data_IF_744325331380
#
_entry.id   IF_744325331380
#
_cell.length_a   1.000
_cell.length_b   1.000
_cell.length_c   1.000
_cell.angle_alpha   90.00
_cell.angle_beta   90.00
_cell.angle_gamma   90.00
#
_symmetry.space_group_name_H-M   'P 1'
#
loop_
_entity.id
_entity.type
_entity.pdbx_description
1 polymer ?
#
# COMPACT_ATOMS: atom_id res chain seq x y z
N UNK A 1 2.92 7.64 15.26
CA UNK A 1 2.14 6.65 14.64
C UNK A 1 0.57 7.02 14.30
N UNK A 2 -0.14 7.17 13.03
CA UNK A 2 -1.48 7.19 13.31
C UNK A 2 -2.56 6.09 13.43
N UNK A 3 -1.87 5.15 13.42
CA UNK A 3 -2.77 3.69 13.24
C UNK A 3 -1.82 2.44 14.48
N UNK A 4 -2.51 1.93 15.75
CA UNK A 4 -2.09 1.56 16.02
C UNK A 4 -2.47 -0.46 15.61
N UNK A 5 -1.17 -0.69 14.57
CA UNK A 5 -0.99 -1.57 13.98
C UNK A 5 -0.02 -2.97 14.45
N UNK A 6 -0.48 -3.83 14.92
CA UNK A 6 0.78 -5.41 15.71
C UNK A 6 0.87 -6.05 14.73
N UNK A 7 2.20 -6.46 15.03
CA UNK A 7 2.14 -7.84 14.14
C UNK A 7 1.25 -9.04 14.27
N UNK A 8 0.75 -9.15 16.08
CA UNK A 8 -0.34 -10.66 16.39
C UNK A 8 -1.48 -10.28 15.14
N UNK A 9 -2.13 -8.23 15.50
CA UNK A 9 -3.44 -8.83 14.34
C UNK A 9 -2.98 -9.22 13.03
N UNK A 10 -1.61 -8.65 12.36
CA UNK A 10 -1.52 -9.20 10.88
C UNK A 10 -1.50 -10.84 10.71
N UNK A 11 -0.82 -11.25 11.67
CA UNK A 11 -0.48 -13.05 12.31
C UNK A 11 -2.04 -13.61 11.73
N UNK A 12 -2.69 -12.75 13.10
CA UNK A 12 -3.85 -13.37 12.86
C UNK A 12 -4.82 -13.65 11.89
N UNK A 13 -4.40 -12.33 10.98
CA UNK A 13 -5.38 -12.48 9.74
C UNK A 13 -4.90 -13.07 9.14
N UNK A 14 -4.08 -12.87 8.42
CA UNK A 14 -3.22 -13.66 7.47
C UNK A 14 -2.39 -14.65 7.51
N UNK A 15 -1.59 -14.91 8.40
CA UNK A 15 -1.00 -15.87 8.55
C UNK A 15 0.89 -15.22 8.42
N UNK A 16 1.43 -15.89 8.81
CA UNK A 16 2.87 -15.04 8.97
C UNK A 16 3.67 -15.57 7.74
N UNK A 17 3.33 -16.31 6.59
CA UNK A 17 3.92 -16.75 5.64
C UNK A 17 3.07 -15.52 4.30
N UNK A 18 2.51 -15.23 4.63
CA UNK A 18 1.60 -14.05 4.29
C UNK A 18 2.29 -12.63 4.50
N UNK A 19 3.21 -12.40 5.04
CA UNK A 19 3.54 -10.95 5.60
C UNK A 19 4.62 -10.94 5.39
N UNK A 20 5.02 -9.57 4.29
CA UNK A 20 6.14 -9.01 4.40
C UNK A 20 6.85 -8.10 5.24
N UNK A 21 8.42 -8.19 5.37
CA UNK A 21 8.65 -7.07 6.11
C UNK A 21 10.11 -6.91 5.12
N UNK A 22 10.47 -5.85 5.62
CA UNK A 22 12.28 -5.50 5.62
C UNK A 22 12.99 -5.28 6.20
N UNK A 23 14.35 -5.86 5.97
CA UNK A 23 15.41 -5.96 7.01
C UNK A 23 15.84 -4.54 7.44
N UNK A 24 16.44 -4.29 8.63
CA UNK A 24 17.24 -2.89 8.76
C UNK A 24 17.86 -2.82 8.26
N UNK A 25 19.04 -3.58 7.15
CA UNK A 25 19.78 -3.30 6.76
C UNK A 25 19.56 -2.62 4.83
N UNK A 26 18.39 -2.80 4.84
CA UNK A 26 17.94 -2.40 3.62
C UNK A 26 17.68 -1.04 3.46
N UNK A 27 17.28 -0.22 4.64
CA UNK A 27 17.39 0.95 4.92
C UNK A 27 18.67 1.95 4.43
N UNK A 28 18.71 2.99 3.94
CA UNK A 28 19.62 4.20 4.23
C UNK A 28 20.18 4.49 5.63
N UNK A 29 21.15 4.54 6.24
CA UNK A 29 21.20 4.94 7.30
C UNK A 29 19.95 6.43 7.99
N UNK A 30 19.97 7.15 7.27
CA UNK A 30 18.56 8.02 7.59
C UNK A 30 17.71 8.06 7.98
N UNK A 31 16.94 6.78 7.01
CA UNK A 31 15.52 6.16 7.40
C UNK A 31 15.73 4.97 8.62
N UNK A 32 16.78 3.93 8.52
CA UNK A 32 16.69 2.97 9.06
C UNK A 32 15.84 2.99 10.60
N UNK A 33 16.31 4.09 10.93
CA UNK A 33 15.82 4.28 12.29
C UNK A 33 14.62 5.03 13.27
N UNK A 34 13.76 5.58 11.48
CA UNK A 34 12.68 5.74 11.99
C UNK A 34 11.57 5.03 11.77
N UNK A 35 10.43 5.79 12.37
CA UNK A 35 9.14 4.69 12.88
C UNK A 35 8.65 4.07 11.71
N UNK A 36 8.69 4.77 10.87
CA UNK A 36 7.91 3.93 9.72
C UNK A 36 8.83 2.61 9.14
N UNK A 37 10.37 2.73 9.12
CA UNK A 37 11.27 1.54 9.02
C UNK A 37 11.18 0.24 9.74
N UNK A 38 11.01 1.20 11.14
CA UNK A 38 10.71 -0.05 12.17
C UNK A 38 9.55 -0.81 12.06
N UNK A 39 8.25 0.46 11.77
CA UNK A 39 6.89 -0.79 11.61
C UNK A 39 7.42 -1.73 10.28
N UNK A 40 8.04 -1.72 9.17
CA UNK A 40 8.20 -2.27 8.10
C UNK A 40 9.22 -3.68 8.37
N UNK A 41 10.09 -3.04 9.67
CA UNK A 41 10.98 -4.44 9.93
C UNK A 41 10.46 -5.02 11.10
N UNK A 42 9.54 -4.83 11.62
CA UNK A 42 8.92 -5.28 13.17
C UNK A 42 7.43 -5.85 13.04
N UNK A 43 6.81 -5.12 11.90
CA UNK A 43 5.15 -5.57 12.14
C UNK A 43 5.19 -5.89 10.28
N UNK A 44 5.82 -5.21 9.22
CA UNK A 44 5.58 -6.16 8.09
C UNK A 44 4.13 -5.46 7.68
N UNK A 45 3.71 -5.75 6.15
CA UNK A 45 2.65 -6.06 5.53
C UNK A 45 2.00 -7.11 4.81
N UNK A 46 0.86 -7.30 4.92
CA UNK A 46 -0.11 -8.36 3.92
C UNK A 46 0.54 -8.53 2.55
N UNK A 47 0.67 -9.39 2.51
CA UNK A 47 1.32 -9.73 0.73
C UNK A 47 -0.30 -9.70 -0.25
N UNK A 48 -0.37 -9.53 -1.06
CA UNK A 48 -1.27 -9.02 -2.48
C UNK A 48 -1.28 -7.89 -2.96
N UNK A 49 -1.72 -6.87 -2.19
CA UNK A 49 -2.56 -5.26 -2.67
C UNK A 49 -1.07 -4.51 -3.22
N UNK A 50 -0.03 -4.44 -2.09
CA UNK A 50 0.84 -3.74 -1.77
C UNK A 50 1.84 -5.03 -2.13
N UNK A 51 2.90 -4.28 -3.05
CA UNK A 51 4.48 -4.89 -3.42
C UNK A 51 5.54 -4.36 -2.84
N UNK A 52 5.93 -4.84 -1.47
CA UNK A 52 7.10 -4.16 -1.14
C UNK A 52 8.65 -4.86 -2.26
N UNK A 53 9.52 -3.81 -1.99
CA UNK A 53 10.16 -3.77 -2.73
C UNK A 53 11.30 -4.85 -2.13
N UNK A 54 11.97 -5.82 -2.89
CA UNK A 54 12.88 -6.74 -2.48
C UNK A 54 14.38 -6.07 -2.65
N UNK A 55 15.03 -6.41 -1.56
CA UNK A 55 16.38 -5.12 -1.95
C UNK A 55 17.17 -5.97 -2.86
N UNK A 56 17.81 -4.85 -3.26
CA UNK A 56 19.00 -5.69 -4.31
C UNK A 56 20.12 -6.39 -3.50
N UNK A 57 20.11 -7.49 -4.61
CA UNK A 57 20.67 -9.05 -3.88
C UNK A 57 22.36 -8.33 -3.91
N UNK A 58 22.88 -7.70 -4.48
CA UNK A 58 24.39 -7.21 -4.50
C UNK A 58 24.63 -6.44 -3.32
N UNK A 59 23.67 -5.18 -3.20
CA UNK A 59 24.13 -4.30 -1.79
C UNK A 59 23.35 -4.26 -0.82
N UNK A 60 22.20 -5.45 -1.00
CA UNK A 60 21.22 -5.42 0.29
C UNK A 60 20.48 -4.61 0.46
N UNK A 61 20.58 -3.44 -0.37
CA UNK A 61 19.56 -1.80 0.32
C UNK A 61 18.35 -2.08 -0.92
N UNK A 62 17.46 -1.62 -0.47
CA UNK A 62 16.45 -0.60 -1.33
C UNK A 62 16.87 0.58 -2.71
N UNK A 63 16.69 0.02 -3.34
CA UNK A 63 16.78 1.45 -4.24
C UNK A 63 16.22 2.85 -3.76
N UNK A 64 16.36 3.39 -4.36
CA UNK A 64 16.52 5.43 -3.63
C UNK A 64 15.28 5.49 -4.91
N UNK A 65 14.84 6.79 -5.03
CA UNK A 65 13.81 7.41 -6.01
C UNK A 65 14.32 7.66 -7.09
N UNK A 66 16.22 8.26 -6.91
CA UNK A 66 16.37 8.64 -7.99
C UNK A 66 17.04 7.14 -8.72
N UNK A 67 16.68 6.16 -8.36
CA UNK A 67 17.59 5.29 -9.01
C UNK A 67 16.35 4.10 -10.59
N UNK A 68 15.05 5.25 -9.69
CA UNK A 68 13.79 4.08 -10.36
C UNK A 68 12.94 5.35 -11.32
N UNK A 69 13.55 6.68 -11.01
CA UNK A 69 12.31 7.63 -11.56
C UNK A 69 13.57 8.77 -11.91
N UNK A 70 13.56 9.28 -13.02
CA UNK A 70 14.26 10.84 -13.16
C UNK A 70 13.46 11.87 -12.22
N UNK A 71 14.35 12.04 -10.69
CA UNK A 71 13.51 13.03 -10.08
C UNK A 71 12.95 14.83 -10.38
N UNK A 72 13.94 14.91 -11.58
CA UNK A 72 13.69 16.27 -12.31
C UNK A 72 12.57 16.70 -13.09
N UNK A 73 12.01 14.94 -13.85
CA UNK A 73 11.04 15.27 -14.49
C UNK A 73 9.22 15.56 -13.83
N UNK A 74 9.41 15.18 -11.83
CA UNK A 74 8.49 15.24 -11.10
C UNK A 74 8.47 16.58 -10.58
N UNK A 75 7.15 17.29 -11.02
CA UNK A 75 6.77 19.03 -10.48
C UNK A 75 6.68 18.84 -9.07
N UNK A 76 7.31 19.86 -8.37
CA UNK A 76 7.05 19.86 -6.59
C UNK A 76 7.26 18.58 -5.73
N UNK A 77 8.36 17.80 -6.47
CA UNK A 77 9.12 16.84 -6.01
C UNK A 77 10.31 17.92 -4.93
N UNK A 78 10.23 16.74 -3.47
CA UNK A 78 11.32 17.75 -2.50
C UNK A 78 12.50 17.49 -3.48
N UNK A 79 13.60 18.39 -3.04
CA UNK A 79 15.23 18.44 -3.58
C UNK A 79 15.60 17.03 -3.06
N UNK A 80 15.46 16.87 -2.02
CA UNK A 80 15.83 15.71 -1.46
C UNK A 80 15.28 14.44 -1.55
N UNK A 81 14.22 14.00 -2.37
CA UNK A 81 13.03 13.32 -3.16
C UNK A 81 14.27 12.15 -3.40
N UNK A 82 15.20 12.35 -4.25
CA UNK A 82 15.88 11.76 -4.70
C UNK A 82 16.89 10.28 -3.69
N UNK A 83 16.52 10.85 -2.29
CA UNK A 83 17.30 10.08 -1.63
C UNK A 83 16.56 9.40 -0.95
N UNK A 84 15.14 9.47 -1.17
CA UNK A 84 13.95 8.30 -0.12
C UNK A 84 14.15 7.20 -0.76
N UNK A 85 14.27 6.09 0.76
CA UNK A 85 13.66 4.75 0.06
C UNK A 85 12.80 4.31 -0.96
N UNK A 86 13.08 3.49 -1.90
CA UNK A 86 11.75 3.29 -2.31
C UNK A 86 11.07 1.64 -1.53
N UNK A 87 10.17 1.88 -0.81
CA UNK A 87 9.59 0.82 0.26
C UNK A 87 9.11 0.01 -0.66
N UNK A 88 8.29 -0.43 -1.69
CA UNK A 88 7.29 -0.72 -2.54
C UNK A 88 6.57 -0.24 -3.96
N UNK A 89 5.59 -0.68 -4.55
CA UNK A 89 4.87 -0.13 -5.37
C UNK A 89 3.56 -0.46 -5.00
N UNK A 90 2.62 -0.06 -5.91
CA UNK A 90 1.34 0.19 -5.94
C UNK A 90 0.64 0.90 -7.07
N UNK A 91 -0.07 -0.35 -8.07
CA UNK A 91 -0.20 0.19 -8.95
C UNK A 91 0.88 0.52 -9.91
N UNK A 92 1.07 1.76 -11.00
CA UNK A 92 2.32 1.72 -11.61
C UNK A 92 3.17 3.24 -10.26
N UNK A 93 2.60 3.53 -9.16
CA UNK A 93 3.16 4.18 -8.59
C UNK A 93 4.33 3.56 -7.70
N UNK A 94 5.74 3.82 -7.78
CA UNK A 94 6.54 3.26 -6.68
C UNK A 94 6.40 4.21 -5.10
N UNK A 95 6.37 3.18 -3.51
CA UNK A 95 5.92 4.25 -2.48
C UNK A 95 7.59 4.50 -2.26
N UNK A 96 7.85 5.88 -1.82
CA UNK A 96 8.95 6.28 -1.39
C UNK A 96 8.67 6.98 0.12
N UNK A 97 9.46 6.46 1.17
CA UNK A 97 9.51 7.15 2.77
C UNK A 97 10.19 7.57 2.78
N UNK A 98 9.90 9.46 3.18
CA UNK A 98 10.78 10.38 3.39
C UNK A 98 11.33 10.06 5.17
N UNK A 99 12.09 10.46 4.64
CA UNK A 99 12.98 10.03 6.33
C UNK A 99 12.90 11.33 7.24
N UNK A 100 12.82 12.40 6.45
CA UNK A 100 12.90 13.55 7.21
C UNK A 100 10.96 13.28 7.95
N UNK A 101 10.45 13.57 7.71
CA UNK A 101 8.74 13.06 7.70
C UNK A 101 8.32 12.45 8.53
N UNK A 102 8.64 10.89 7.98
CA UNK A 102 8.14 10.08 7.87
C UNK A 102 6.81 9.42 7.31
N UNK A 103 6.48 10.48 6.06
CA UNK A 103 5.27 10.44 5.05
C UNK A 103 5.63 9.39 4.05
N UNK A 104 4.51 8.68 3.47
CA UNK A 104 4.94 8.13 2.17
C UNK A 104 3.98 9.26 0.91
N UNK A 105 5.27 8.73 0.06
CA UNK A 105 4.98 9.39 -1.11
C UNK A 105 4.79 8.19 -2.63
N UNK A 106 3.58 8.76 -3.29
CA UNK A 106 3.83 7.90 -4.13
C UNK A 106 4.12 8.63 -5.24
N UNK A 107 5.14 8.23 -6.23
CA UNK A 107 5.72 8.60 -8.03
C UNK A 107 4.94 7.69 -8.73
N UNK A 108 4.48 8.76 -9.53
CA UNK A 108 4.14 8.10 -10.89
C UNK A 108 4.43 7.89 -12.37
N UNK A 109 5.33 7.39 -12.52
CA UNK A 109 6.49 7.52 -13.85
C UNK A 109 5.43 7.71 -14.87
N UNK A 110 4.27 7.50 -14.95
CA UNK A 110 3.67 7.91 -16.39
C UNK A 110 3.20 8.98 -16.13
N UNK A 111 2.30 9.59 -15.24
CA UNK A 111 1.78 10.41 -15.27
C UNK A 111 2.82 11.64 -14.97
N UNK A 112 4.12 11.44 -14.72
CA UNK A 112 5.31 12.43 -14.15
C UNK A 112 4.71 12.99 -13.09
N UNK A 113 4.04 12.46 -12.22
CA UNK A 113 3.19 12.73 -10.86
C UNK A 113 3.73 12.80 -9.34
N UNK A 114 4.07 13.46 -8.47
CA UNK A 114 4.48 13.20 -7.29
C UNK A 114 3.24 13.55 -5.74
N UNK A 115 2.60 12.31 -5.16
CA UNK A 115 1.96 12.85 -4.06
C UNK A 115 2.31 12.14 -2.86
N UNK A 116 2.07 13.31 -1.80
CA UNK A 116 1.85 12.89 -0.61
C UNK A 116 0.70 12.01 -0.11
N UNK A 117 0.91 10.43 -0.18
CA UNK A 117 0.22 9.30 0.13
C UNK A 117 -0.65 9.05 1.56
N UNK A 118 0.51 8.96 2.13
CA UNK A 118 -0.45 8.59 3.70
C UNK A 118 1.00 9.64 4.62
N UNK A 119 0.27 10.65 5.62
CA UNK A 119 0.82 10.67 6.94
C UNK A 119 1.98 10.03 7.11
N UNK A 120 2.11 9.13 7.44
CA UNK A 120 2.94 7.86 8.12
C UNK A 120 2.31 6.48 7.54
N UNK A 121 3.71 5.65 7.61
CA UNK A 121 4.10 4.06 7.07
C UNK A 121 2.32 3.00 8.68
N UNK A 122 1.87 3.73 9.30
CA UNK A 122 1.02 2.78 9.61
C UNK A 122 -0.29 2.79 9.14
N UNK A 123 -0.58 3.98 8.32
CA UNK A 123 -1.89 4.29 7.83
C UNK A 123 -1.53 3.43 6.33
N UNK A 124 -0.51 3.67 5.86
CA UNK A 124 -0.11 2.29 4.63
C UNK A 124 -0.88 1.58 4.80
N UNK A 125 -0.27 0.62 6.00
CA UNK A 125 -0.68 -0.84 6.59
C UNK A 125 -1.63 -0.79 6.62
N UNK A 126 -2.29 0.14 7.39
CA UNK A 126 -3.67 0.02 7.95
C UNK A 126 -4.72 -0.37 6.73
N UNK A 127 -4.39 0.69 5.46
CA UNK A 127 -5.36 0.67 3.77
C UNK A 127 -5.51 -0.37 3.36
N UNK A 128 -3.59 -0.80 3.42
CA UNK A 128 -3.62 -1.96 2.59
C UNK A 128 -3.61 -3.13 3.54
N UNK A 129 -3.97 -3.77 4.73
CA UNK A 129 -4.60 -4.26 5.60
C UNK A 129 -5.87 -4.54 5.44
N UNK A 130 -7.18 -3.89 5.47
CA UNK A 130 -8.39 -3.82 5.16
C UNK A 130 -8.45 -4.05 3.66
N UNK A 131 -8.26 -3.95 2.79
CA UNK A 131 -8.52 -4.38 0.98
C UNK A 131 -7.59 -5.51 0.90
N UNK A 132 -6.65 -5.83 1.77
CA UNK A 132 -6.23 -7.06 1.60
C UNK A 132 -7.33 -7.94 2.04
N UNK A 133 -7.74 -8.01 3.60
CA UNK A 133 -8.78 -8.46 4.07
C UNK A 133 -10.21 -8.63 3.47
N UNK A 134 -10.30 -7.77 2.83
CA UNK A 134 -11.76 -8.07 1.72
C UNK A 134 -11.46 -8.65 0.35
N UNK A 135 -10.72 -8.49 -0.05
CA UNK A 135 -10.31 -9.47 -1.13
C UNK A 135 -10.01 -10.85 -1.12
N UNK A 136 -9.88 -11.08 0.42
CA UNK A 136 -9.98 -12.70 0.88
C UNK A 136 -10.94 -13.29 1.42
N UNK A 137 -11.55 -12.25 2.21
CA UNK A 137 -13.15 -12.11 2.81
C UNK A 137 -14.07 -12.73 2.44
N UNK A 138 -14.09 -11.58 1.09
CA UNK A 138 -15.76 -11.15 0.24
C UNK A 138 -16.36 -12.71 -0.50
N UNK A 139 -17.29 -12.55 -0.62
CA UNK A 139 -17.65 -13.87 -1.03
C UNK A 139 -18.74 -13.19 -1.88
N UNK A 140 -18.97 -13.39 -3.39
CA UNK A 140 -20.10 -13.20 -4.30
C UNK A 140 -21.45 -14.34 -3.61
N UNK A 141 -22.10 -14.33 -3.31
CA UNK A 141 -23.20 -15.40 -2.89
C UNK A 141 -24.40 -15.69 -4.26
N UNK A 142 -24.03 -14.76 -4.74
CA UNK A 142 -25.26 -15.14 -6.75
C UNK A 142 -23.90 -15.10 -7.61
N UNK A 143 -22.64 -15.70 -7.98
CA UNK A 143 -21.97 -15.49 -8.74
C UNK A 143 -21.35 -13.95 -9.45
N UNK A 144 -21.42 -13.08 -8.56
CA UNK A 144 -21.43 -11.62 -9.10
C UNK A 144 -22.52 -10.74 -9.85
N UNK A 145 -24.09 -10.76 -9.84
CA UNK A 145 -24.62 -10.27 -9.93
C UNK A 145 -24.71 -9.05 -9.13
N UNK A 146 -25.63 -7.51 -9.80
CA UNK A 146 -25.95 -6.36 -9.10
C UNK A 146 -25.92 -6.31 -7.80
N UNK A 147 -26.47 -6.75 -7.16
CA UNK A 147 -26.60 -6.98 -5.40
C UNK A 147 -25.11 -7.00 -4.85
N UNK A 148 -24.22 -8.09 -5.22
CA UNK A 148 -23.21 -8.13 -4.74
C UNK A 148 -22.12 -7.38 -5.28
N UNK A 149 -22.40 -6.82 -6.43
CA UNK A 149 -21.48 -5.54 -6.71
C UNK A 149 -21.57 -4.37 -5.90
N UNK A 150 -22.99 -4.23 -5.35
CA UNK A 150 -23.39 -2.81 -4.61
C UNK A 150 -22.98 -3.36 -3.20
N UNK A 151 -22.78 -4.42 -2.78
CA UNK A 151 -22.48 -5.01 -1.45
C UNK A 151 -20.87 -4.74 -1.09
N UNK A 152 -20.42 -4.76 -2.42
CA UNK A 152 -18.78 -4.70 -2.29
C UNK A 152 -18.38 -3.41 -2.65
N UNK A 153 -19.17 -2.80 -3.71
CA UNK A 153 -19.07 -0.76 -3.34
C UNK A 153 -19.17 -0.51 -1.56
N UNK A 154 -20.02 -1.07 -0.99
CA UNK A 154 -20.50 -0.14 0.23
C UNK A 154 -19.18 -0.56 1.13
N UNK A 155 -19.01 -2.07 1.03
CA UNK A 155 -17.55 -2.17 1.39
C UNK A 155 -16.17 -1.59 1.53
N UNK A 156 -16.47 -1.05 0.11
CA UNK A 156 -15.24 -0.35 0.15
C UNK A 156 -15.20 1.51 0.52
N UNK A 157 -16.60 1.58 0.39
CA UNK A 157 -16.97 3.04 0.68
C UNK A 157 -16.82 3.11 2.35
N UNK A 158 -17.37 2.22 2.99
CA UNK A 158 -16.73 1.72 4.62
C UNK A 158 -15.52 1.80 5.09
N UNK A 159 -14.42 1.28 4.45
CA UNK A 159 -13.10 0.77 4.09
C UNK A 159 -12.50 2.88 4.17
N UNK A 160 -12.69 3.38 2.96
CA UNK A 160 -12.71 5.04 2.80
C UNK A 160 -13.05 5.84 3.54
N UNK A 161 -14.44 5.77 4.49
CA UNK A 161 -14.23 6.57 5.48
C UNK A 161 -14.06 6.43 6.92
N UNK A 162 -13.40 4.95 7.08
CA UNK A 162 -12.85 4.68 8.22
C UNK A 162 -12.04 5.33 8.53
N UNK A 163 -10.69 4.83 6.98
CA UNK A 163 -9.51 5.39 7.37
C UNK A 163 -9.25 6.92 7.50
N UNK A 164 -10.06 7.61 6.18
CA UNK A 164 -10.27 9.01 5.67
C UNK A 164 -10.04 10.03 6.71
N UNK A 165 -11.38 9.36 8.37
CA UNK A 165 -11.03 10.02 9.56
C UNK A 165 -10.29 10.35 10.09
N UNK A 166 -9.21 9.57 9.88
CA UNK A 166 -7.71 9.12 10.63
C UNK A 166 -6.91 9.96 9.83
N UNK A 167 -6.48 9.57 8.55
CA UNK A 167 -5.69 9.69 7.19
C UNK A 167 -6.36 9.97 6.41
N UNK A 168 -6.58 11.44 6.01
CA UNK A 168 -7.35 11.27 4.43
C UNK A 168 -6.42 11.39 3.32
N UNK A 169 -5.64 11.57 3.52
CA UNK A 169 -4.52 11.84 2.22
C UNK A 169 -4.46 10.56 1.26
N UNK A 170 -4.74 9.23 1.68
CA UNK A 170 -5.13 8.36 0.66
C UNK A 170 -6.40 8.57 -0.33
N UNK A 171 -7.31 9.52 -0.14
CA UNK A 171 -8.62 9.39 -0.57
C UNK A 171 -8.72 10.90 -0.89
N UNK A 172 -8.41 11.78 -1.20
CA UNK A 172 -7.60 13.33 -1.74
C UNK A 172 -8.86 13.63 -2.75
N UNK A 173 -7.97 12.98 -3.49
CA UNK A 173 -9.28 12.57 -4.42
C UNK A 173 -9.16 11.35 -5.44
N UNK A 174 -10.17 11.68 -6.75
CA UNK A 174 -10.38 10.35 -7.21
C UNK A 174 -8.78 9.73 -8.24
N UNK A 175 -8.30 10.40 -8.25
CA UNK A 175 -7.00 9.87 -8.93
C UNK A 175 -5.74 9.49 -7.94
N UNK A 176 -5.60 9.49 -7.07
CA UNK A 176 -5.21 8.82 -5.94
C UNK A 176 -4.78 7.17 -6.12
N UNK A 177 -3.79 6.65 -5.74
CA UNK A 177 -3.56 4.92 -6.05
C UNK A 177 -4.70 4.46 -5.35
N UNK A 178 -4.97 4.67 -3.88
CA UNK A 178 -6.05 3.78 -3.31
C UNK A 178 -7.61 4.20 -3.75
N UNK A 179 -7.40 5.49 -4.32
CA UNK A 179 -9.35 5.74 -5.12
C UNK A 179 -9.50 5.10 -6.17
N UNK A 180 -8.37 4.46 -7.16
CA UNK A 180 -8.63 3.43 -8.13
C UNK A 180 -8.27 2.24 -7.64
N UNK A 181 -7.70 1.80 -6.67
CA UNK A 181 -7.23 0.70 -6.21
C UNK A 181 -8.98 0.70 -5.62
N UNK A 182 -9.69 1.18 -5.31
CA UNK A 182 -11.05 1.26 -4.48
C UNK A 182 -12.26 0.97 -5.96
N UNK A 183 -11.62 1.17 -7.00
CA UNK A 183 -12.75 1.37 -7.95
C UNK A 183 -12.37 -0.22 -8.93
N UNK A 184 -11.21 -0.54 -9.07
CA UNK A 184 -10.76 -1.86 -9.08
C UNK A 184 -11.63 -2.67 -8.59
N UNK A 185 -11.71 -2.43 -7.38
CA UNK A 185 -12.03 -3.72 -6.29
C UNK A 185 -13.64 -3.64 -5.99
N UNK A 186 -14.43 -2.57 -6.11
CA UNK A 186 -15.60 -2.44 -6.36
C UNK A 186 -16.43 -2.77 -7.50
N UNK A 187 -15.70 -2.91 -8.86
CA UNK A 187 -15.78 -3.41 -9.93
C UNK A 187 -14.71 -5.08 -10.14
N UNK A 188 -14.68 -5.44 -8.93
CA UNK A 188 -14.62 -6.84 -9.13
C UNK A 188 -13.15 -7.65 -9.62
N UNK A 189 -12.47 -6.48 -9.90
CA UNK A 189 -11.28 -7.07 -10.95
C UNK A 189 -9.81 -7.10 -10.36
N UNK A 190 -9.91 -7.16 -9.01
CA UNK A 190 -8.57 -7.84 -8.07
C UNK A 190 -8.62 -8.88 -7.68
N UNK A 191 -9.84 -9.35 -7.44
CA UNK A 191 -9.91 -10.89 -6.81
C UNK A 191 -9.09 -11.94 -7.74
N UNK A 192 -8.15 -12.78 -7.06
CA UNK A 192 -7.73 -13.89 -7.66
C UNK A 192 -8.55 -14.86 -7.93
N UNK A 193 -8.49 -15.68 -8.58
CA UNK A 193 -8.92 -16.76 -9.25
C UNK A 193 -9.04 -18.10 -8.21
N UNK A 194 -8.00 -17.77 -7.02
CA UNK A 194 -7.90 -18.86 -5.86
C UNK A 194 -8.38 -18.70 -4.69
N UNK A 195 -8.87 -17.21 -4.48
CA UNK A 195 -9.51 -16.49 -3.38
C UNK A 195 -10.84 -17.40 -3.56
N UNK A 196 -11.43 -17.03 -2.30
CA UNK A 196 -12.39 -17.46 -1.97
C UNK A 196 -14.17 -16.49 -2.91
N UNK A 197 -13.65 -15.65 -3.21
CA UNK A 197 -14.03 -13.96 -3.59
C UNK A 197 -14.08 -14.54 -5.52
N UNK A 198 -12.68 -14.86 -5.55
CA UNK A 198 -12.47 -15.23 -7.23
C UNK A 198 -13.06 -16.27 -7.63
N UNK A 199 -13.44 -17.26 -6.67
CA UNK A 199 -13.85 -18.89 -6.90
C UNK A 199 -15.12 -18.28 -7.10
N UNK A 200 -15.86 -17.82 -6.01
CA UNK A 200 -17.07 -17.37 -6.35
C UNK A 200 -18.00 -16.29 -7.80
N UNK A 201 -16.84 -15.54 -7.88
CA UNK A 201 -16.81 -14.11 -9.23
C UNK A 201 -17.06 -15.90 -10.19
N UNK A 202 -15.93 -16.25 -10.93
CA UNK A 202 -15.47 -16.64 -11.96
C UNK A 202 -15.56 -18.17 -11.85
N UNK A 203 -15.55 -18.91 -11.24
CA UNK A 203 -15.93 -20.29 -11.12
C UNK A 203 -17.38 -20.56 -10.86
#
# INVERSE_FOLDING_TARGET
>A
MLFDVTRSELVDIFGEDRLATLPATAFPPAAADTEGARLLQTVGVPTGTLRLHVPDEDSGRLPLVRDVVDVEDFEGASEDAGEWPVIGWLLNAHLALDPGSGKVHAFDADEETVRQLHTDVSSLVQVTLRFQRLLEEFIFDNGGDDGDFERLEREVERIRQETSRIDPLPWQDDETVWSVVGEEVAAGQRFKGNSPGGRSLYG
#
